data_IF_127106502889
#
_entry.id   IF_127106502889
#
_cell.length_a   1.000
_cell.length_b   1.000
_cell.length_c   1.000
_cell.angle_alpha   90.00
_cell.angle_beta   90.00
_cell.angle_gamma   90.00
#
_symmetry.space_group_name_H-M   'P 1'
#
loop_
_entity.id
_entity.type
_entity.pdbx_description
1 polymer ?
#
# COMPACT_ATOMS: atom_id res chain seq x y z
N UNK A 1 -11.53 13.09 2.17
CA UNK A 1 -11.15 12.52 3.20
C UNK A 1 -12.31 12.41 3.72
N UNK A 2 -12.49 10.87 4.09
CA UNK A 2 -14.03 10.16 4.85
C UNK A 2 -13.54 9.87 6.29
N UNK A 3 -12.08 9.15 6.40
CA UNK A 3 -11.76 8.63 7.90
C UNK A 3 -9.73 8.52 7.32
N UNK A 4 -8.96 9.00 8.75
CA UNK A 4 -8.05 8.50 8.52
C UNK A 4 -7.64 7.79 9.88
N UNK A 5 -7.04 6.51 9.98
CA UNK A 5 -6.63 5.97 10.93
C UNK A 5 -5.13 5.40 10.68
N UNK A 6 -4.56 5.79 12.39
CA UNK A 6 -3.00 5.87 12.17
C UNK A 6 -2.90 4.86 13.68
N UNK A 7 -2.26 3.75 13.36
CA UNK A 7 -1.74 3.02 14.86
C UNK A 7 -0.27 2.50 14.51
N UNK A 8 0.71 3.18 15.49
CA UNK A 8 1.85 2.27 15.47
C UNK A 8 2.75 2.06 16.53
N UNK A 9 3.54 1.24 16.81
CA UNK A 9 3.70 0.97 17.95
C UNK A 9 5.56 0.63 17.75
N UNK A 10 6.17 0.52 19.33
CA UNK A 10 7.41 0.64 19.18
C UNK A 10 8.19 -0.10 20.38
N UNK A 11 8.56 -1.18 20.17
CA UNK A 11 9.25 -2.32 21.21
C UNK A 11 10.52 -2.72 21.17
N UNK A 12 11.53 -1.95 22.04
CA UNK A 12 13.17 -2.04 21.74
C UNK A 12 13.53 -1.60 20.22
N UNK A 13 13.63 -2.10 18.87
CA UNK A 13 14.28 -1.88 17.93
C UNK A 13 13.12 -1.95 16.96
N UNK A 14 11.84 -2.86 17.59
CA UNK A 14 11.34 -3.23 16.14
C UNK A 14 9.96 -2.00 16.21
N UNK A 15 10.15 -1.78 15.39
CA UNK A 15 9.02 -0.43 14.93
C UNK A 15 7.94 -1.45 13.96
N UNK A 16 6.22 -1.21 14.42
CA UNK A 16 5.51 -2.29 13.98
C UNK A 16 4.30 -0.74 13.64
N UNK A 17 4.07 -0.44 12.18
CA UNK A 17 2.89 0.06 11.64
C UNK A 17 1.47 -0.97 11.87
N UNK A 18 1.20 -1.16 13.17
CA UNK A 18 -0.60 -2.05 12.92
C UNK A 18 -1.41 -1.31 12.12
N UNK A 19 -1.41 0.07 11.76
CA UNK A 19 -2.40 0.32 10.46
C UNK A 19 -1.97 1.61 10.51
N UNK A 20 -1.99 1.71 9.04
CA UNK A 20 -2.17 3.32 8.53
C UNK A 20 -3.86 2.91 7.46
N UNK A 21 -4.86 3.56 7.71
CA UNK A 21 -5.70 3.08 6.47
C UNK A 21 -6.62 5.08 6.20
N UNK A 22 -6.38 5.03 4.94
CA UNK A 22 -7.35 5.86 4.39
C UNK A 22 -8.79 5.81 3.56
N UNK A 23 -9.95 6.12 4.32
CA UNK A 23 -10.96 6.31 2.76
C UNK A 23 -11.17 7.50 2.66
N UNK A 24 -11.30 7.51 1.26
CA UNK A 24 -11.62 9.17 0.51
C UNK A 24 -12.76 8.80 -0.39
N UNK A 25 -13.34 9.55 -0.89
CA UNK A 25 -14.14 9.56 -2.24
C UNK A 25 -13.88 8.87 -3.38
N UNK A 26 -12.03 8.95 -3.70
CA UNK A 26 -11.43 8.19 -5.09
C UNK A 26 -10.95 7.10 -4.48
N UNK A 27 -10.89 6.57 -3.23
CA UNK A 27 -10.59 4.88 -2.96
C UNK A 27 -10.48 5.03 -1.56
N UNK A 28 -9.78 3.82 -1.33
CA UNK A 28 -9.19 3.23 0.15
C UNK A 28 -7.79 3.12 -0.11
N UNK A 29 -7.14 3.18 0.92
CA UNK A 29 -5.37 2.51 1.15
C UNK A 29 -5.82 1.97 2.77
N UNK A 30 -4.91 1.47 2.53
CA UNK A 30 -4.57 0.37 4.06
C UNK A 30 -2.91 0.01 3.82
N UNK A 31 -2.36 -0.11 4.64
CA UNK A 31 -1.19 -0.01 5.03
C UNK A 31 -0.52 -0.73 6.22
N UNK A 32 -0.07 -1.83 6.32
CA UNK A 32 0.55 -2.69 7.51
C UNK A 32 1.98 -2.71 6.87
N UNK A 33 2.38 -3.10 8.47
CA UNK A 33 4.31 -3.42 8.18
C UNK A 33 4.68 -3.58 9.29
N UNK A 34 5.98 -3.59 9.70
CA UNK A 34 6.93 -4.04 10.71
C UNK A 34 8.71 -3.29 10.08
N UNK A 35 9.23 -2.57 10.63
CA UNK A 35 10.68 -2.24 10.60
C UNK A 35 11.60 -2.84 11.98
N UNK A 36 12.34 -3.68 11.79
CA UNK A 36 13.16 -3.82 12.79
C UNK A 36 15.11 -2.80 12.58
N UNK A 37 15.18 -2.01 13.26
CA UNK A 37 16.35 -1.16 13.24
C UNK A 37 16.96 -1.87 14.10
N UNK A 38 17.91 -2.88 13.90
CA UNK A 38 18.70 -3.94 13.87
C UNK A 38 19.08 -4.32 12.39
N UNK A 39 20.63 -5.01 12.50
CA UNK A 39 21.38 -5.74 11.62
C UNK A 39 21.21 -4.92 10.16
N UNK A 40 20.73 -5.12 9.00
CA UNK A 40 20.54 -4.55 8.08
C UNK A 40 18.79 -4.19 7.81
N UNK A 41 18.46 -3.88 9.05
CA UNK A 41 17.14 -3.56 8.99
C UNK A 41 15.59 -3.83 7.77
N UNK A 42 15.56 -5.10 8.51
CA UNK A 42 14.71 -5.64 8.15
C UNK A 42 13.28 -5.12 8.01
N UNK A 43 12.39 -5.25 6.73
CA UNK A 43 11.47 -4.88 6.42
C UNK A 43 10.39 -5.69 6.26
N UNK A 44 9.03 -5.68 6.02
CA UNK A 44 7.85 -6.45 5.84
C UNK A 44 6.81 -5.42 5.80
N UNK A 45 6.69 -4.88 4.64
CA UNK A 45 5.26 -4.09 4.16
C UNK A 45 4.21 -4.67 3.30
N UNK A 46 3.28 -4.03 3.66
CA UNK A 46 1.71 -4.63 2.94
C UNK A 46 1.05 -3.61 2.82
N UNK A 47 0.91 -3.56 1.47
CA UNK A 47 -0.34 -1.96 0.90
C UNK A 47 -1.07 -2.95 -0.10
N UNK A 48 -2.39 -2.07 0.49
CA UNK A 48 -3.64 -2.40 -0.22
C UNK A 48 -4.48 -1.27 -1.20
N UNK A 49 -4.65 -0.91 -1.81
CA UNK A 49 -5.32 0.10 -2.74
C UNK A 49 -6.98 -0.40 -3.08
N UNK A 50 -7.74 0.23 -3.17
CA UNK A 50 -8.69 0.61 -4.13
C UNK A 50 -9.39 1.31 -4.74
N UNK A 51 -9.12 1.78 -5.91
CA UNK A 51 -9.55 3.10 -6.48
C UNK A 51 -10.80 3.06 -6.90
N UNK A 52 -11.90 4.29 -6.76
CA UNK A 52 -13.10 4.23 -7.13
C UNK A 52 -13.48 5.40 -8.01
N UNK A 53 -13.60 6.56 -7.70
CA UNK A 53 -13.84 7.02 -8.85
C UNK A 53 -12.64 8.42 -8.76
N UNK A 54 -11.65 8.83 -9.77
CA UNK A 54 -10.80 9.52 -9.80
C UNK A 54 -10.54 9.91 -10.69
N UNK A 55 -10.97 11.65 -11.09
CA UNK A 55 -10.67 12.18 -12.22
C UNK A 55 -9.49 11.96 -13.31
N UNK A 56 -9.32 11.69 -13.98
CA UNK A 56 -8.58 11.23 -15.38
C UNK A 56 -7.66 9.94 -14.93
N UNK A 57 -8.26 8.85 -13.98
CA UNK A 57 -8.17 7.29 -14.02
C UNK A 57 -8.94 6.45 -14.04
N UNK A 58 -10.19 7.23 -14.76
CA UNK A 58 -11.63 6.40 -14.71
C UNK A 58 -11.45 5.03 -15.53
N UNK A 59 -10.47 4.43 -16.26
CA UNK A 59 -10.36 3.55 -17.03
C UNK A 59 -9.26 2.54 -15.72
N UNK A 60 -9.20 2.68 -14.29
CA UNK A 60 -8.86 2.10 -13.40
C UNK A 60 -10.12 2.32 -12.20
N UNK A 61 -10.97 2.57 -12.63
CA UNK A 61 -12.59 2.42 -11.61
C UNK A 61 -12.32 0.99 -11.00
N UNK A 62 -12.86 0.84 -9.71
CA UNK A 62 -12.89 -0.73 -9.10
C UNK A 62 -11.51 -1.20 -9.11
N UNK A 63 -10.33 -1.05 -9.49
CA UNK A 63 -9.05 -1.69 -9.60
C UNK A 63 -8.27 -1.43 -7.94
N UNK A 64 -8.45 -3.12 -7.89
CA UNK A 64 -7.62 -3.28 -6.67
C UNK A 64 -6.33 -3.70 -6.73
N UNK A 65 -4.92 -2.53 -6.01
CA UNK A 65 -3.45 -2.55 -6.57
C UNK A 65 -3.07 -3.26 -4.78
N UNK A 66 -1.97 -4.64 -5.11
CA UNK A 66 -1.56 -4.70 -3.31
C UNK A 66 -0.15 -4.83 -3.84
N UNK A 67 0.44 -4.10 -2.95
CA UNK A 67 1.63 -4.01 -3.56
C UNK A 67 2.71 -4.34 -1.89
N UNK A 68 3.62 -5.83 -1.83
CA UNK A 68 4.00 -5.75 -0.71
C UNK A 68 5.70 -5.76 -1.51
N UNK A 69 6.22 -5.51 0.08
CA UNK A 69 7.81 -4.59 -0.15
C UNK A 69 8.27 -5.58 1.19
N UNK A 70 9.21 -6.28 1.00
CA UNK A 70 10.34 -7.43 2.37
C UNK A 70 11.77 -7.85 2.08
N UNK A 71 12.57 -7.64 2.56
CA UNK A 71 13.71 -7.58 2.61
C UNK A 71 14.45 -7.11 3.69
N UNK A 72 15.73 -6.50 3.72
CA UNK A 72 16.46 -5.42 4.24
C UNK A 72 16.68 -3.90 3.67
N UNK A 73 16.42 -3.36 4.11
CA UNK A 73 16.85 -1.84 3.94
C UNK A 73 18.38 -1.64 3.31
N UNK A 74 19.51 -2.00 4.32
CA UNK A 74 20.56 -1.95 4.04
C UNK A 74 21.45 -3.45 3.08
N UNK A 75 20.27 -3.82 2.52
CA UNK A 75 20.88 -4.91 1.55
C UNK A 75 19.97 -5.06 0.67
N UNK A 76 18.94 -5.84 -0.38
CA UNK A 76 18.19 -6.51 -1.00
C UNK A 76 16.89 -6.21 -0.10
N UNK A 77 15.54 -5.63 -1.16
CA UNK A 77 14.90 -5.15 -1.51
C UNK A 77 14.02 -6.33 -2.49
N UNK A 78 12.92 -6.78 -2.35
CA UNK A 78 12.03 -7.81 -3.18
C UNK A 78 10.77 -6.85 -3.09
N UNK A 79 10.33 -6.27 -4.04
CA UNK A 79 8.77 -5.44 -4.58
C UNK A 79 7.93 -6.06 -5.42
N UNK A 80 6.55 -6.62 -4.79
CA UNK A 80 5.77 -6.96 -5.30
C UNK A 80 4.66 -6.49 -6.06
N UNK A 81 4.08 -6.11 -7.01
CA UNK A 81 3.02 -5.59 -7.21
C UNK A 81 1.88 -6.59 -7.38
N UNK A 82 0.83 -6.33 -7.55
CA UNK A 82 -0.35 -7.47 -8.08
C UNK A 82 -1.23 -6.38 -8.26
N UNK A 83 -1.94 -6.11 -9.77
CA UNK A 83 -2.98 -5.91 -10.06
C UNK A 83 -4.25 -6.34 -10.16
N UNK A 84 -5.38 -6.26 -9.60
CA UNK A 84 -6.79 -7.36 -9.97
C UNK A 84 -7.74 -6.20 -10.01
N UNK A 85 -8.69 -6.49 -11.49
CA UNK A 85 -9.83 -6.01 -11.48
C UNK A 85 -9.77 -5.62 -13.43
N UNK A 86 -10.70 -4.98 -13.79
CA UNK A 86 -10.55 -5.04 -15.37
C UNK A 86 -10.44 -3.51 -15.67
N UNK A 87 -9.46 -4.14 -16.48
CA UNK A 87 -8.95 -2.34 -16.80
C UNK A 87 -10.25 -1.82 -18.52
N UNK A 88 -10.66 -0.86 -18.48
CA UNK A 88 -11.66 -0.40 -19.83
C UNK A 88 -11.23 0.94 -20.50
N UNK A 89 -10.53 0.98 -21.66
CA UNK A 89 -9.73 1.78 -22.13
C UNK A 89 -10.74 1.95 -23.21
N UNK A 90 -10.89 3.36 -23.92
CA UNK A 90 -11.23 3.39 -25.35
C UNK A 90 -10.08 3.68 -26.22
N UNK A 91 -10.00 2.47 -27.86
CA UNK A 91 -8.75 3.23 -28.39
C UNK A 91 -9.63 4.15 -29.25
N UNK A 92 -9.71 5.32 -29.31
CA UNK A 92 -10.09 6.59 -30.58
C UNK A 92 -9.00 6.14 -31.59
N UNK A 93 -9.21 5.68 -33.06
CA UNK A 93 -8.42 6.38 -34.19
C UNK A 93 -8.93 7.20 -34.81
#
# INVERSE_FOLDING_TARGET
>A
INQLSFQANTQGQQVNLTRLSIDAPEGKVSLNGQITLDKQWPVNLDMQAMLREMAGLEEFKDQQATLSLQGAILDELKLELSLTGTVTACLLY
#
